data_IF_158756299938
#
_entry.id   IF_158756299938
#
_cell.length_a   1.000
_cell.length_b   1.000
_cell.length_c   1.000
_cell.angle_alpha   90.00
_cell.angle_beta   90.00
_cell.angle_gamma   90.00
#
_symmetry.space_group_name_H-M   'P 1'
#
loop_
_entity.id
_entity.type
_entity.pdbx_description
1 polymer ?
#
# COMPACT_ATOMS: atom_id res chain seq x y z
N UNK A 1 -13.85 -4.98 -2.40
CA UNK A 1 -15.04 -4.22 -1.46
C UNK A 1 -14.05 -3.89 -0.35
N UNK A 2 -14.62 -2.62 -0.11
CA UNK A 2 -13.53 -1.64 1.19
C UNK A 2 -14.12 -2.25 2.37
N UNK A 3 -13.30 -2.40 4.01
CA UNK A 3 -13.02 -2.61 4.94
C UNK A 3 -14.79 -2.39 5.06
N UNK A 4 -14.96 -0.66 5.66
CA UNK A 4 -15.88 -0.21 5.83
C UNK A 4 -17.79 -0.55 5.13
N UNK A 5 -17.10 -1.07 3.79
CA UNK A 5 -18.70 -1.10 3.42
C UNK A 5 -18.52 -2.93 3.57
N UNK A 6 -18.14 -3.88 3.76
CA UNK A 6 -18.43 -4.93 4.81
C UNK A 6 -18.71 -5.21 6.10
N UNK A 7 -18.10 -4.49 6.86
CA UNK A 7 -18.57 -4.36 8.22
C UNK A 7 -19.59 -3.59 8.65
N UNK A 8 -19.70 -2.62 7.85
CA UNK A 8 -20.48 -1.64 8.06
C UNK A 8 -21.30 -0.89 7.17
N UNK A 9 -22.58 -1.15 7.35
CA UNK A 9 -23.69 -0.65 6.47
C UNK A 9 -23.72 0.82 6.33
N UNK A 10 -23.55 1.52 5.38
CA UNK A 10 -23.21 2.90 5.51
C UNK A 10 -24.14 3.88 5.89
N UNK A 11 -25.65 3.85 5.99
CA UNK A 11 -26.64 4.35 6.44
C UNK A 11 -26.72 3.82 8.21
N UNK A 12 -26.16 2.93 8.54
CA UNK A 12 -25.98 3.13 9.95
C UNK A 12 -24.94 3.51 10.82
N UNK A 13 -23.85 3.90 9.93
CA UNK A 13 -22.83 4.13 11.09
C UNK A 13 -22.43 5.86 10.57
N UNK A 14 -21.78 6.77 11.98
CA UNK A 14 -21.15 8.18 11.81
C UNK A 14 -20.21 7.67 10.93
N UNK A 15 -19.73 8.42 10.01
CA UNK A 15 -18.74 8.02 8.81
C UNK A 15 -17.19 9.37 9.72
N UNK A 16 -17.77 9.72 10.38
CA UNK A 16 -16.64 10.53 11.27
C UNK A 16 -15.79 9.67 11.95
N UNK A 17 -16.41 8.08 12.46
CA UNK A 17 -15.45 7.08 13.09
C UNK A 17 -15.29 5.94 12.60
N UNK A 18 -16.08 5.43 11.21
CA UNK A 18 -16.02 4.39 10.23
C UNK A 18 -15.21 4.76 9.09
N UNK A 19 -15.20 5.52 8.62
CA UNK A 19 -14.85 5.98 6.74
C UNK A 19 -12.85 6.35 7.24
N UNK A 20 -12.09 4.89 6.86
CA UNK A 20 -10.69 5.87 6.40
C UNK A 20 -10.06 7.05 6.42
N UNK A 21 -9.33 7.54 6.53
CA UNK A 21 -9.13 8.95 6.41
C UNK A 21 -8.39 9.09 4.83
N UNK A 22 -8.94 8.35 4.00
CA UNK A 22 -8.09 7.78 2.81
C UNK A 22 -9.15 7.97 1.83
N UNK A 23 -8.84 8.02 0.59
CA UNK A 23 -10.33 7.85 -0.63
C UNK A 23 -9.39 6.69 -1.42
N UNK A 24 -7.97 6.80 -1.49
CA UNK A 24 -7.24 5.75 -2.66
C UNK A 24 -6.15 4.94 -1.86
N UNK A 25 -5.53 4.15 -2.13
CA UNK A 25 -4.29 3.09 -1.68
C UNK A 25 -3.96 2.45 -3.00
N UNK A 26 -2.75 3.38 -2.74
CA UNK A 26 -1.92 1.95 -4.17
C UNK A 26 -0.59 2.07 -3.90
N UNK A 27 -0.64 0.53 -3.73
CA UNK A 27 0.94 -0.22 -3.04
C UNK A 27 1.97 -0.86 -4.19
N UNK A 28 2.70 -0.10 -3.93
CA UNK A 28 4.00 -1.16 -5.13
C UNK A 28 4.74 -1.96 -4.49
N UNK A 29 4.73 -2.94 -4.76
CA UNK A 29 5.17 -4.17 -3.91
C UNK A 29 5.66 -5.04 -5.21
N UNK A 30 6.58 -6.21 -4.47
CA UNK A 30 7.32 -7.09 -5.35
C UNK A 30 6.95 -8.73 -4.78
N UNK A 31 6.88 -9.38 -5.70
CA UNK A 31 6.38 -11.07 -5.49
C UNK A 31 7.14 -11.94 -4.66
N UNK A 32 8.73 -11.82 -4.76
CA UNK A 32 9.62 -12.16 -3.33
C UNK A 32 10.17 -10.89 -2.36
N UNK A 33 9.68 -10.22 -2.59
CA UNK A 33 9.68 -9.23 -1.20
C UNK A 33 9.35 -9.54 0.01
N UNK A 34 10.16 -10.07 0.78
CA UNK A 34 9.23 -10.08 2.62
C UNK A 34 8.83 -9.20 2.84
N UNK A 35 9.29 -7.85 2.95
CA UNK A 35 8.80 -6.54 3.20
C UNK A 35 7.64 -6.39 2.54
N UNK A 36 7.24 -6.20 0.94
CA UNK A 36 6.19 -6.63 0.65
C UNK A 36 5.12 -7.28 1.49
N UNK A 37 5.59 -8.57 1.41
CA UNK A 37 4.35 -9.46 1.46
C UNK A 37 4.05 -9.01 3.12
N UNK A 38 4.96 -8.54 4.23
CA UNK A 38 4.58 -8.37 5.10
C UNK A 38 3.09 -6.68 5.25
N UNK A 39 3.35 -6.30 4.41
CA UNK A 39 3.01 -5.00 4.15
C UNK A 39 1.28 -5.23 3.48
N UNK A 40 1.10 -6.06 2.30
CA UNK A 40 0.18 -7.05 1.55
C UNK A 40 -0.75 -7.82 3.11
N UNK A 41 -0.59 -8.55 4.21
CA UNK A 41 -0.79 -9.48 4.90
C UNK A 41 -1.14 -8.15 6.15
N UNK A 42 -0.50 -6.63 6.69
CA UNK A 42 -1.25 -6.07 6.99
C UNK A 42 -2.45 -5.30 6.63
N UNK A 43 -2.64 -4.79 4.88
CA UNK A 43 -3.69 -4.34 4.47
C UNK A 43 -4.91 -5.49 4.37
N UNK A 44 -4.48 -6.32 3.88
CA UNK A 44 -5.33 -7.32 4.37
C UNK A 44 -6.24 -8.01 5.27
N UNK A 45 -5.69 -8.17 6.38
CA UNK A 45 -6.14 -8.33 7.74
C UNK A 45 -6.89 -6.90 8.09
N UNK A 46 -6.62 -5.72 7.82
CA UNK A 46 -7.20 -4.34 8.06
C UNK A 46 -8.69 -4.18 6.65
N UNK A 47 -8.96 -5.24 5.99
CA UNK A 47 -9.55 -5.03 5.26
C UNK A 47 -10.23 -3.96 4.27
N UNK A 48 -8.57 -3.56 4.23
CA UNK A 48 -8.07 -2.21 3.22
C UNK A 48 -8.58 -2.57 1.59
N UNK A 49 -9.17 -1.67 0.93
CA UNK A 49 -9.04 -2.06 -0.56
C UNK A 49 -8.23 -1.22 -1.48
N UNK A 50 -7.31 -1.96 -1.77
CA UNK A 50 -6.20 -0.90 -2.31
C UNK A 50 -6.05 -1.54 -3.80
N UNK A 51 -5.14 -0.74 -4.61
CA UNK A 51 -4.81 -0.53 -6.05
C UNK A 51 -3.31 -1.26 -5.72
N UNK A 52 -2.86 -2.53 -6.32
CA UNK A 52 -1.62 -2.94 -6.10
C UNK A 52 -0.60 -2.64 -7.73
N UNK A 53 0.83 -2.44 -7.82
CA UNK A 53 1.15 -2.43 -9.00
C UNK A 53 2.78 -3.27 -8.59
N UNK A 54 3.02 -4.30 -9.40
CA UNK A 54 4.01 -5.27 -9.44
C UNK A 54 4.83 -4.44 -9.39
N UNK A 55 6.00 -4.44 -9.10
CA UNK A 55 7.28 -3.68 -9.33
C UNK A 55 8.04 -5.26 -9.39
N UNK A 56 9.41 -4.95 -10.88
CA UNK A 56 10.19 -5.94 -11.13
C UNK A 56 11.50 -5.78 -10.74
N UNK A 57 12.38 -6.62 -9.55
CA UNK A 57 13.46 -6.08 -9.00
C UNK A 57 14.50 -6.22 -9.74
N UNK A 58 15.27 -5.27 -9.87
CA UNK A 58 16.50 -5.43 -10.76
C UNK A 58 17.61 -6.72 -10.28
N UNK A 59 17.57 -7.32 -9.04
CA UNK A 59 17.89 -8.53 -8.74
C UNK A 59 17.20 -9.60 -9.11
N UNK A 60 16.35 -9.56 -9.36
CA UNK A 60 15.57 -10.80 -9.72
C UNK A 60 15.34 -10.79 -11.32
N UNK A 61 15.06 -9.67 -11.96
CA UNK A 61 14.53 -9.92 -13.42
C UNK A 61 15.67 -8.96 -14.24
N UNK A 62 16.05 -8.87 -15.89
CA UNK A 62 17.08 -8.00 -16.37
C UNK A 62 16.51 -6.82 -16.85
N UNK A 63 15.16 -6.96 -16.46
CA UNK A 63 14.42 -5.49 -17.05
C UNK A 63 13.42 -4.81 -15.99
N UNK A 64 14.28 -5.04 -14.35
CA UNK A 64 14.56 -4.81 -13.40
C UNK A 64 13.24 -2.66 -13.19
N UNK A 65 12.45 -2.87 -12.75
CA UNK A 65 11.24 -1.65 -12.74
C UNK A 65 11.62 -0.78 -11.85
N UNK A 66 12.10 -1.16 -10.65
CA UNK A 66 12.53 -0.52 -9.19
C UNK A 66 13.97 0.68 -9.18
N UNK A 67 14.90 0.85 -10.40
CA UNK A 67 15.36 1.29 -10.78
C UNK A 67 15.29 2.06 -12.11
N UNK A 68 13.59 2.15 -12.77
CA UNK A 68 13.51 3.13 -13.42
C UNK A 68 13.01 4.49 -13.19
N UNK A 69 13.11 5.48 -13.93
CA UNK A 69 13.03 6.84 -13.68
C UNK A 69 12.11 6.83 -13.04
N UNK A 70 10.41 6.55 -13.59
CA UNK A 70 9.40 6.29 -13.34
C UNK A 70 9.39 5.69 -11.85
N UNK A 71 9.66 5.05 -11.18
CA UNK A 71 9.68 4.36 -9.82
C UNK A 71 10.41 5.12 -8.80
N UNK A 72 11.70 5.79 -9.34
CA UNK A 72 12.60 6.11 -8.68
C UNK A 72 11.84 7.76 -8.24
N UNK A 73 10.66 8.45 -9.38
CA UNK A 73 10.19 9.44 -8.53
C UNK A 73 9.34 8.72 -7.46
N UNK A 74 8.82 7.74 -7.60
CA UNK A 74 7.95 7.25 -6.11
C UNK A 74 8.56 7.12 -5.09
N UNK A 75 10.00 6.02 -5.09
CA UNK A 75 11.00 5.73 -4.11
C UNK A 75 12.06 5.89 -4.57
N UNK A 76 12.83 7.28 -4.30
CA UNK A 76 14.13 7.13 -4.51
C UNK A 76 15.63 6.57 -4.43
N UNK A 77 15.23 5.49 -3.64
CA UNK A 77 15.95 4.11 -3.21
C UNK A 77 15.71 3.53 -4.14
N UNK A 78 14.76 2.97 -4.70
CA UNK A 78 14.74 2.02 -5.88
C UNK A 78 14.16 0.54 -5.16
N UNK A 79 13.69 1.00 -4.03
CA UNK A 79 13.16 -0.56 -3.20
C UNK A 79 11.72 -0.74 -3.33
N UNK A 80 10.55 -1.39 -2.79
CA UNK A 80 9.99 -1.96 -2.24
C UNK A 80 9.66 -2.67 -0.54
N UNK A 81 8.69 -2.13 0.12
CA UNK A 81 7.32 -1.24 -0.59
C UNK A 81 7.07 0.17 -0.46
N UNK A 82 6.21 0.00 -1.16
CA UNK A 82 6.22 1.99 -1.23
C UNK A 82 4.39 2.21 -1.49
N UNK A 83 3.76 2.58 -0.48
CA UNK A 83 2.43 3.28 -0.41
C UNK A 83 2.09 4.63 -0.81
N UNK A 84 1.45 4.72 -1.36
CA UNK A 84 0.80 5.73 -1.74
C UNK A 84 -0.67 5.64 -1.33
N UNK A 85 -0.83 6.97 -0.60
CA UNK A 85 -1.99 7.24 0.47
C UNK A 85 -2.33 8.55 -0.09
N UNK A 86 -3.33 8.54 -1.05
CA UNK A 86 -4.27 10.16 -2.00
C UNK A 86 -2.70 11.05 -2.20
N UNK A 87 -1.91 10.43 -2.71
CA UNK A 87 -0.80 10.80 -3.47
C UNK A 87 0.65 11.13 -2.33
N UNK A 88 0.29 10.49 -0.80
CA UNK A 88 1.37 10.71 -0.16
C UNK A 88 1.53 9.58 -0.16
N UNK A 89 3.59 9.08 -0.75
CA UNK A 89 4.29 8.01 -0.25
C UNK A 89 4.85 7.95 0.67
N UNK A 90 4.56 6.86 1.00
CA UNK A 90 5.03 6.23 2.44
C UNK A 90 5.65 5.29 2.02
N UNK A 91 7.41 4.80 2.63
CA UNK A 91 8.05 3.87 2.12
C UNK A 91 8.61 3.50 3.50
N UNK A 92 9.13 2.36 3.73
CA UNK A 92 10.00 1.30 4.82
C UNK A 92 8.47 0.42 5.40
N UNK A 93 8.56 -0.57 5.49
CA UNK A 93 8.04 -1.56 5.65
C UNK A 93 7.13 -1.32 7.05
N UNK A 94 8.02 -1.29 8.41
CA UNK A 94 7.64 -1.18 9.38
C UNK A 94 7.01 0.52 9.86
N UNK A 95 7.52 1.45 8.91
CA UNK A 95 6.34 2.88 8.84
C UNK A 95 5.22 2.66 7.99
N UNK A 96 5.01 2.05 7.27
CA UNK A 96 4.02 1.87 6.23
C UNK A 96 2.65 1.04 7.34
N UNK A 97 3.32 0.26 8.23
CA UNK A 97 2.47 -1.14 9.13
C UNK A 97 1.91 -0.02 10.53
N UNK A 98 3.08 0.81 10.40
CA UNK A 98 2.43 1.56 11.67
C UNK A 98 1.53 2.65 11.44
N UNK A 99 1.59 3.54 9.74
CA UNK A 99 0.47 4.40 9.19
C UNK A 99 -0.72 3.82 9.63
N UNK A 100 -0.52 2.15 8.47
CA UNK A 100 -1.63 1.84 8.51
C UNK A 100 -2.73 1.78 10.06
N UNK A 101 -1.75 1.19 10.96
CA UNK A 101 -2.66 1.16 12.31
C UNK A 101 -3.00 2.46 12.76
N UNK A 102 -2.54 3.57 12.42
CA UNK A 102 -3.30 4.93 12.52
C UNK A 102 -4.93 4.94 11.72
N UNK A 103 -5.14 4.19 10.74
CA UNK A 103 -6.20 4.97 9.48
C UNK A 103 -7.39 4.68 10.24
#
# INVERSE_FOLDING_TARGET
MRFKEILWPKQSWDFKYNMPNFEHLKLYHARWSLCSEMVRVAMEEKGLSYESKEIKLIDQYPDGENISPEYLLINPKGVVPSLDIDGVIVTESAVIIKKLNSL
#
